data_IF_595548057594
#
_entry.id   IF_595548057594
#
_cell.length_a   1.000
_cell.length_b   1.000
_cell.length_c   1.000
_cell.angle_alpha   90.00
_cell.angle_beta   90.00
_cell.angle_gamma   90.00
#
_symmetry.space_group_name_H-M   'P 1'
#
loop_
_entity.id
_entity.type
_entity.pdbx_description
1 polymer ?
2 polymer ?
3 polymer ?
4 polymer ?
5 non-polymer ?
6 non-polymer ?
7 non-polymer ?
8 non-polymer ?
9 non-polymer ?
10 water ?
#
loop_
_entity_poly.entity_id
_entity_poly.type
_entity_poly.pdbx_seq_one_letter_code
_entity_poly.pdbx_strand_id
2 'polydeoxyribonucleotide' '(DC)(DG)(DG)(DC)(DA)(DT)(DA)(DC)(DG)' ?
3 'polydeoxyribonucleotide' '(DC)(DG)(DT)(DA)(8GM)' ?
4 'polydeoxyribonucleotide' '(DG)(DC)(DC)(DG)' ?
#
# COMPACT_ATOMS: atom_id res chain seq x y z
N UNK A 11 6.58 15.72 21.76
CA UNK A 11 5.15 15.88 21.48
C UNK A 11 4.71 15.00 20.32
N UNK A 12 5.63 14.70 19.41
CA UNK A 12 5.35 13.84 18.26
C UNK A 12 4.93 12.47 18.75
N UNK A 13 3.69 12.04 18.52
CA UNK A 13 3.29 10.71 18.98
C UNK A 13 4.08 9.62 18.29
N UNK A 14 4.19 8.48 18.96
CA UNK A 14 5.05 7.39 18.51
C UNK A 14 4.42 6.53 17.42
N UNK A 15 3.09 6.43 17.40
CA UNK A 15 2.38 5.64 16.39
C UNK A 15 1.91 6.52 15.25
N UNK A 16 2.07 6.02 14.01
CA UNK A 16 1.69 6.84 12.86
C UNK A 16 0.20 7.15 12.81
N UNK A 17 -0.62 6.33 13.45
CA UNK A 17 -2.06 6.55 13.42
C UNK A 17 -2.50 7.62 14.40
N UNK A 18 -1.57 8.21 15.15
CA UNK A 18 -1.84 9.23 16.14
C UNK A 18 -1.54 10.62 15.63
N UNK A 19 -1.12 10.75 14.38
CA UNK A 19 -0.75 12.05 13.88
C UNK A 19 -1.14 12.15 12.41
N UNK A 20 -1.52 13.34 11.97
CA UNK A 20 -1.81 13.51 10.56
C UNK A 20 -0.54 13.47 9.74
N UNK A 21 -0.61 12.78 8.59
CA UNK A 21 0.50 12.78 7.64
C UNK A 21 -0.07 13.17 6.28
N UNK A 22 0.22 14.36 5.80
CA UNK A 22 -0.35 14.82 4.52
C UNK A 22 0.39 14.19 3.34
N UNK A 23 -0.18 14.38 2.16
CA UNK A 23 0.44 13.83 0.97
C UNK A 23 1.70 14.58 0.61
N UNK A 24 1.66 15.90 0.74
CA UNK A 24 2.79 16.80 0.49
C UNK A 24 3.39 17.22 1.82
N UNK A 25 4.69 17.05 1.96
CA UNK A 25 5.35 17.36 3.23
C UNK A 25 6.69 18.02 2.93
N UNK A 26 7.47 18.29 3.98
CA UNK A 26 8.60 19.19 3.89
C UNK A 26 9.96 18.51 4.02
N UNK A 27 10.05 17.19 4.01
CA UNK A 27 11.32 16.52 4.29
C UNK A 27 11.54 15.36 3.35
N UNK A 28 11.19 15.55 2.08
CA UNK A 28 11.20 14.46 1.11
C UNK A 28 12.58 13.84 0.98
N UNK A 29 13.62 14.67 0.88
CA UNK A 29 14.96 14.16 0.72
C UNK A 29 15.40 13.25 1.87
N UNK A 30 15.12 13.66 3.09
CA UNK A 30 15.47 12.83 4.24
C UNK A 30 14.63 11.56 4.29
N UNK A 31 13.32 11.67 4.08
CA UNK A 31 12.49 10.47 4.15
C UNK A 31 12.84 9.49 3.04
N UNK A 32 13.15 9.99 1.83
CA UNK A 32 13.45 9.07 0.75
C UNK A 32 14.72 8.28 1.04
N UNK A 33 15.69 8.92 1.69
CA UNK A 33 16.92 8.23 2.05
C UNK A 33 16.66 7.12 3.06
N UNK A 34 15.90 7.44 4.11
CA UNK A 34 15.58 6.42 5.09
C UNK A 34 14.78 5.28 4.47
N UNK A 35 13.90 5.58 3.50
CA UNK A 35 13.11 4.55 2.83
C UNK A 35 13.98 3.65 1.92
N UNK A 36 15.07 4.17 1.37
CA UNK A 36 16.05 3.30 0.70
C UNK A 36 16.60 2.26 1.67
N UNK A 37 17.03 2.72 2.85
CA UNK A 37 17.56 1.80 3.84
C UNK A 37 16.49 0.81 4.31
N UNK A 38 15.24 1.25 4.43
CA UNK A 38 14.17 0.33 4.80
C UNK A 38 14.00 -0.75 3.73
N UNK A 39 13.90 -0.33 2.47
CA UNK A 39 13.76 -1.27 1.35
C UNK A 39 14.92 -2.26 1.36
N UNK A 40 16.15 -1.76 1.53
CA UNK A 40 17.31 -2.65 1.54
C UNK A 40 17.27 -3.62 2.71
N UNK A 41 16.81 -3.16 3.88
CA UNK A 41 16.65 -4.08 5.00
C UNK A 41 15.68 -5.20 4.65
N UNK A 42 14.59 -4.87 3.97
CA UNK A 42 13.66 -5.89 3.53
C UNK A 42 14.31 -6.89 2.59
N UNK A 43 15.11 -6.40 1.66
CA UNK A 43 15.77 -7.29 0.70
C UNK A 43 16.71 -8.25 1.39
N UNK A 44 17.23 -7.89 2.57
CA UNK A 44 18.12 -8.77 3.30
C UNK A 44 17.39 -9.58 4.36
N UNK A 45 16.07 -9.47 4.41
CA UNK A 45 15.24 -10.27 5.29
C UNK A 45 15.13 -9.75 6.71
N UNK A 46 15.41 -8.48 6.96
CA UNK A 46 15.18 -7.94 8.31
C UNK A 46 13.95 -7.06 8.29
N UNK A 47 12.81 -7.64 8.63
CA UNK A 47 11.59 -6.86 8.67
C UNK A 47 11.57 -5.91 9.87
N UNK A 48 12.34 -6.18 10.93
CA UNK A 48 12.38 -5.22 12.02
C UNK A 48 13.10 -3.93 11.67
N UNK A 49 14.28 -4.05 11.05
CA UNK A 49 14.99 -2.85 10.58
C UNK A 49 14.19 -2.11 9.52
N UNK A 50 13.54 -2.84 8.62
CA UNK A 50 12.67 -2.20 7.66
C UNK A 50 11.63 -1.35 8.35
N UNK A 51 11.00 -1.90 9.40
CA UNK A 51 9.92 -1.19 10.07
C UNK A 51 10.44 0.07 10.75
N UNK A 52 11.59 -0.02 11.44
CA UNK A 52 12.12 1.17 12.09
C UNK A 52 12.44 2.27 11.08
N UNK A 53 13.13 1.92 9.99
CA UNK A 53 13.46 2.95 9.01
C UNK A 53 12.20 3.53 8.37
N UNK A 54 11.19 2.69 8.10
CA UNK A 54 9.92 3.20 7.63
C UNK A 54 9.30 4.16 8.63
N UNK A 55 9.29 3.77 9.92
CA UNK A 55 8.68 4.61 10.93
C UNK A 55 9.41 5.93 11.08
N UNK A 56 10.74 5.90 11.00
CA UNK A 56 11.52 7.13 11.12
C UNK A 56 11.22 8.07 9.95
N UNK A 57 11.21 7.53 8.72
CA UNK A 57 10.85 8.33 7.55
C UNK A 57 9.48 8.95 7.72
N UNK A 58 8.53 8.19 8.28
CA UNK A 58 7.17 8.70 8.43
C UNK A 58 7.09 9.80 9.46
N UNK A 59 7.90 9.72 10.51
CA UNK A 59 7.95 10.81 11.48
C UNK A 59 8.33 12.11 10.79
N UNK A 60 9.31 12.06 9.88
CA UNK A 60 9.70 13.29 9.19
C UNK A 60 8.59 13.84 8.30
N UNK A 61 7.76 12.96 7.72
CA UNK A 61 6.65 13.41 6.89
C UNK A 61 5.62 14.17 7.68
N UNK A 62 5.55 13.93 8.98
CA UNK A 62 4.54 14.55 9.81
C UNK A 62 5.00 15.86 10.42
N UNK A 63 6.28 16.20 10.26
CA UNK A 63 6.79 17.43 10.85
C UNK A 63 6.25 18.62 10.08
N UNK A 64 6.07 19.77 10.75
CA UNK A 64 5.50 20.93 10.06
C UNK A 64 6.47 21.71 9.20
N UNK A 65 7.78 21.52 9.37
CA UNK A 65 8.72 22.33 8.63
C UNK A 65 9.93 21.48 8.25
N UNK A 66 10.76 21.99 7.35
CA UNK A 66 11.99 21.27 7.01
C UNK A 66 12.91 21.14 8.20
N UNK A 67 13.48 19.95 8.36
CA UNK A 67 14.59 19.74 9.26
C UNK A 67 15.82 20.32 8.59
N UNK A 68 16.45 21.27 9.26
CA UNK A 68 17.68 21.87 8.77
C UNK A 68 18.86 21.67 9.69
N UNK A 69 18.65 21.25 10.93
CA UNK A 69 19.75 21.03 11.87
C UNK A 69 19.46 19.77 12.69
N UNK A 70 20.54 19.06 13.02
CA UNK A 70 20.42 17.79 13.73
C UNK A 70 19.63 17.96 15.02
N UNK A 71 19.77 19.11 15.66
CA UNK A 71 19.06 19.46 16.89
C UNK A 71 17.57 19.18 16.80
N UNK A 72 16.99 19.34 15.62
CA UNK A 72 15.55 19.22 15.46
C UNK A 72 15.07 17.78 15.57
N UNK A 73 15.98 16.81 15.65
CA UNK A 73 15.57 15.41 15.82
C UNK A 73 15.45 15.01 17.27
N UNK A 74 16.01 15.80 18.19
CA UNK A 74 16.01 15.43 19.60
C UNK A 74 14.62 15.05 20.06
N UNK A 75 14.50 13.86 20.64
CA UNK A 75 13.25 13.43 21.22
C UNK A 75 12.28 12.83 20.25
N UNK A 76 12.57 12.82 18.96
CA UNK A 76 11.62 12.26 18.01
C UNK A 76 11.57 10.74 18.14
N UNK A 77 10.39 10.14 18.13
CA UNK A 77 10.30 8.69 18.18
C UNK A 77 10.93 8.06 16.94
N UNK A 78 11.55 6.90 17.17
CA UNK A 78 12.14 6.04 16.14
C UNK A 78 13.41 6.60 15.55
N UNK A 79 13.96 7.68 16.13
CA UNK A 79 15.27 8.18 15.77
C UNK A 79 16.28 7.78 16.83
N UNK A 80 17.16 6.87 16.47
CA UNK A 80 18.27 6.49 17.30
C UNK A 80 19.57 6.79 16.62
N UNK A 81 20.61 6.08 16.99
CA UNK A 81 21.92 6.45 16.48
C UNK A 81 21.98 6.30 14.96
N UNK A 82 21.36 5.26 14.40
CA UNK A 82 21.57 4.99 12.98
C UNK A 82 20.78 5.98 12.11
N UNK A 83 19.49 6.11 12.38
CA UNK A 83 18.66 7.04 11.59
C UNK A 83 19.13 8.48 11.76
N UNK A 84 19.59 8.84 12.96
CA UNK A 84 20.08 10.19 13.17
C UNK A 84 21.35 10.44 12.37
N UNK A 85 22.24 9.44 12.29
CA UNK A 85 23.48 9.64 11.55
C UNK A 85 23.22 9.83 10.07
N UNK A 86 22.23 9.12 9.53
CA UNK A 86 21.86 9.29 8.13
C UNK A 86 21.39 10.72 7.89
N UNK A 87 20.49 11.22 8.74
CA UNK A 87 20.05 12.60 8.61
C UNK A 87 21.22 13.56 8.76
N UNK A 88 22.07 13.33 9.76
CA UNK A 88 23.25 14.17 9.99
C UNK A 88 24.11 14.28 8.73
N UNK A 89 24.39 13.15 8.09
CA UNK A 89 25.25 13.22 6.91
C UNK A 89 24.55 13.90 5.73
N UNK A 90 23.24 13.73 5.62
CA UNK A 90 22.50 14.43 4.58
C UNK A 90 22.50 15.93 4.81
N UNK A 91 22.36 16.37 6.07
CA UNK A 91 22.35 17.81 6.31
C UNK A 91 23.73 18.42 6.13
N UNK A 92 24.76 17.71 6.57
CA UNK A 92 26.11 18.26 6.52
C UNK A 92 26.68 18.25 5.13
N UNK A 93 26.34 17.23 4.34
CA UNK A 93 27.03 16.97 3.08
C UNK A 93 26.10 16.78 1.89
N UNK A 94 24.79 16.64 2.08
CA UNK A 94 23.89 16.44 0.97
C UNK A 94 23.81 15.01 0.48
N UNK A 95 24.54 14.10 1.09
CA UNK A 95 24.62 12.71 0.66
C UNK A 95 24.99 11.87 1.87
N UNK A 96 24.45 10.65 1.93
CA UNK A 96 24.82 9.70 2.98
C UNK A 96 25.54 8.55 2.32
N UNK A 97 26.79 8.29 2.75
CA UNK A 97 27.58 7.27 2.08
C UNK A 97 26.86 5.92 2.05
N UNK A 98 26.28 5.50 3.17
CA UNK A 98 25.61 4.20 3.22
C UNK A 98 24.48 4.13 2.20
N UNK A 99 23.69 5.20 2.10
CA UNK A 99 22.58 5.22 1.17
C UNK A 99 23.10 5.12 -0.26
N UNK A 100 24.17 5.84 -0.58
CA UNK A 100 24.69 5.79 -1.94
C UNK A 100 25.28 4.42 -2.26
N UNK A 101 25.98 3.81 -1.31
CA UNK A 101 26.48 2.45 -1.50
C UNK A 101 25.34 1.50 -1.83
N UNK A 102 24.23 1.58 -1.08
CA UNK A 102 23.10 0.68 -1.33
C UNK A 102 22.55 0.95 -2.73
N UNK A 103 22.25 2.21 -3.02
CA UNK A 103 21.69 2.63 -4.31
C UNK A 103 22.45 2.01 -5.48
N UNK A 104 23.77 2.12 -5.45
CA UNK A 104 24.61 1.74 -6.57
C UNK A 104 24.92 0.26 -6.60
N UNK A 105 24.47 -0.52 -5.60
CA UNK A 105 24.87 -1.91 -5.53
C UNK A 105 24.04 -2.75 -6.50
N UNK A 106 24.70 -3.73 -7.10
CA UNK A 106 24.03 -4.65 -8.02
C UNK A 106 22.91 -5.38 -7.31
N UNK A 107 23.15 -5.77 -6.06
CA UNK A 107 22.14 -6.50 -5.28
C UNK A 107 20.88 -5.67 -5.11
N UNK A 108 21.01 -4.43 -4.62
CA UNK A 108 19.85 -3.57 -4.46
C UNK A 108 19.13 -3.35 -5.79
N UNK A 109 19.88 -3.01 -6.84
CA UNK A 109 19.23 -2.69 -8.11
C UNK A 109 18.49 -3.89 -8.66
N UNK A 110 19.08 -5.08 -8.54
CA UNK A 110 18.42 -6.26 -9.08
C UNK A 110 17.26 -6.67 -8.22
N UNK A 111 17.40 -6.61 -6.90
CA UNK A 111 16.26 -6.96 -6.06
C UNK A 111 15.11 -6.00 -6.28
N UNK A 112 15.41 -4.73 -6.49
CA UNK A 112 14.34 -3.78 -6.79
C UNK A 112 13.66 -4.12 -8.12
N UNK A 113 14.46 -4.41 -9.13
CA UNK A 113 13.93 -4.77 -10.45
C UNK A 113 13.00 -5.98 -10.37
N UNK A 114 13.43 -7.02 -9.67
CA UNK A 114 12.64 -8.25 -9.62
C UNK A 114 11.41 -8.10 -8.75
N UNK A 115 11.54 -7.49 -7.58
CA UNK A 115 10.39 -7.39 -6.69
C UNK A 115 9.34 -6.42 -7.20
N UNK A 116 9.67 -5.55 -8.16
CA UNK A 116 8.63 -4.73 -8.77
C UNK A 116 7.74 -5.52 -9.70
N UNK A 117 8.09 -6.75 -10.03
CA UNK A 117 7.25 -7.57 -10.88
C UNK A 117 6.07 -8.09 -10.04
N UNK A 118 4.88 -8.00 -10.61
CA UNK A 118 3.70 -8.61 -9.99
C UNK A 118 3.88 -10.11 -9.94
N UNK A 119 3.78 -10.68 -8.74
CA UNK A 119 3.97 -12.10 -8.54
C UNK A 119 5.30 -12.46 -7.92
N UNK A 120 6.20 -11.51 -7.78
CA UNK A 120 7.56 -11.73 -7.28
C UNK A 120 7.73 -10.91 -6.00
N UNK A 121 8.09 -11.58 -4.91
CA UNK A 121 8.48 -10.91 -3.69
C UNK A 121 9.95 -11.13 -3.37
N UNK A 122 10.32 -10.70 -2.16
CA UNK A 122 11.74 -10.76 -1.77
C UNK A 122 12.30 -12.19 -1.84
N UNK A 123 11.58 -13.16 -1.28
CA UNK A 123 12.18 -14.48 -1.24
C UNK A 123 12.38 -15.04 -2.64
N UNK A 124 11.44 -14.82 -3.56
CA UNK A 124 11.64 -15.27 -4.94
C UNK A 124 12.78 -14.51 -5.61
N UNK A 125 12.75 -13.18 -5.50
CA UNK A 125 13.81 -12.37 -6.11
C UNK A 125 15.18 -12.78 -5.60
N UNK A 126 15.29 -13.08 -4.30
CA UNK A 126 16.57 -13.45 -3.72
C UNK A 126 17.05 -14.79 -4.27
N UNK A 127 16.14 -15.74 -4.44
CA UNK A 127 16.56 -17.01 -5.03
C UNK A 127 17.10 -16.81 -6.43
N UNK A 128 16.37 -16.05 -7.24
CA UNK A 128 16.82 -15.77 -8.60
C UNK A 128 18.16 -15.05 -8.61
N UNK A 129 18.35 -14.08 -7.71
CA UNK A 129 19.62 -13.39 -7.61
C UNK A 129 20.75 -14.37 -7.30
N UNK A 130 20.52 -15.26 -6.34
CA UNK A 130 21.56 -16.24 -5.99
C UNK A 130 21.84 -17.20 -7.14
N UNK A 131 20.87 -17.41 -8.02
CA UNK A 131 21.07 -18.26 -9.19
C UNK A 131 21.78 -17.54 -10.32
N UNK A 132 22.11 -16.26 -10.14
CA UNK A 132 22.82 -15.50 -11.14
C UNK A 132 21.96 -14.71 -12.09
N UNK A 133 20.64 -14.70 -11.91
CA UNK A 133 19.80 -13.92 -12.81
C UNK A 133 19.85 -12.46 -12.41
N UNK A 134 19.81 -11.59 -13.42
CA UNK A 134 20.03 -10.16 -13.23
C UNK A 134 19.07 -9.26 -14.00
N UNK A 135 18.45 -9.73 -15.07
CA UNK A 135 17.62 -8.86 -15.90
C UNK A 135 16.27 -9.51 -16.15
N UNK A 136 15.32 -8.69 -16.61
CA UNK A 136 14.02 -9.23 -16.99
C UNK A 136 14.16 -10.23 -18.14
N UNK A 137 15.04 -9.94 -19.11
CA UNK A 137 15.24 -10.91 -20.19
C UNK A 137 15.72 -12.25 -19.65
N UNK A 138 16.58 -12.24 -18.64
CA UNK A 138 17.01 -13.50 -18.04
C UNK A 138 15.81 -14.31 -17.57
N UNK A 139 14.84 -13.66 -16.94
CA UNK A 139 13.67 -14.39 -16.48
C UNK A 139 12.87 -14.91 -17.66
N UNK A 140 12.65 -14.08 -18.67
CA UNK A 140 11.89 -14.51 -19.84
C UNK A 140 12.53 -15.73 -20.48
N UNK A 141 13.86 -15.84 -20.41
CA UNK A 141 14.58 -16.96 -21.01
C UNK A 141 14.34 -18.28 -20.30
N UNK A 142 13.75 -18.28 -19.10
CA UNK A 142 13.49 -19.51 -18.35
C UNK A 142 12.07 -19.51 -17.81
N UNK A 143 11.08 -19.62 -18.71
CA UNK A 143 9.67 -19.55 -18.28
C UNK A 143 9.25 -20.67 -17.34
N UNK A 144 9.97 -21.79 -17.33
CA UNK A 144 9.60 -22.88 -16.45
C UNK A 144 9.67 -22.49 -14.97
N UNK A 145 10.53 -21.52 -14.64
CA UNK A 145 10.70 -21.06 -13.27
C UNK A 145 9.62 -20.09 -12.82
N UNK A 146 8.63 -19.81 -13.66
CA UNK A 146 7.64 -18.77 -13.38
C UNK A 146 6.26 -19.35 -13.12
N UNK A 147 5.61 -18.85 -12.09
CA UNK A 147 4.21 -19.14 -11.86
C UNK A 147 3.37 -18.42 -12.92
N UNK A 148 2.11 -18.83 -13.03
CA UNK A 148 1.19 -18.14 -13.93
C UNK A 148 1.08 -16.66 -13.58
N UNK A 149 1.05 -16.35 -12.28
CA UNK A 149 0.96 -14.97 -11.85
C UNK A 149 2.19 -14.18 -12.30
N UNK A 150 3.36 -14.78 -12.14
CA UNK A 150 4.61 -14.12 -12.52
C UNK A 150 4.68 -13.94 -14.03
N UNK A 151 4.16 -14.91 -14.79
CA UNK A 151 4.20 -14.80 -16.24
C UNK A 151 3.37 -13.61 -16.67
N UNK A 152 2.22 -13.42 -16.02
CA UNK A 152 1.37 -12.28 -16.33
C UNK A 152 2.03 -10.98 -15.89
N UNK A 153 2.66 -10.97 -14.70
CA UNK A 153 3.39 -9.78 -14.29
C UNK A 153 4.49 -9.40 -15.25
N UNK A 154 5.26 -10.38 -15.73
CA UNK A 154 6.33 -10.08 -16.66
C UNK A 154 5.79 -9.68 -18.02
N UNK A 155 4.70 -10.29 -18.46
CA UNK A 155 4.18 -9.98 -19.79
C UNK A 155 3.73 -8.52 -19.86
N UNK A 156 3.17 -8.02 -18.78
CA UNK A 156 2.56 -6.69 -18.77
C UNK A 156 3.41 -5.69 -18.01
N UNK A 157 4.69 -6.01 -17.80
CA UNK A 157 5.53 -5.24 -16.90
C UNK A 157 5.69 -3.80 -17.36
N UNK A 158 5.84 -3.58 -18.68
CA UNK A 158 6.05 -2.21 -19.16
C UNK A 158 4.83 -1.35 -18.86
N UNK A 159 3.62 -1.85 -19.19
CA UNK A 159 2.41 -1.09 -18.88
C UNK A 159 2.25 -0.89 -17.39
N UNK A 160 2.53 -1.94 -16.61
CA UNK A 160 2.34 -1.87 -15.17
C UNK A 160 3.31 -0.93 -14.50
N UNK A 161 4.37 -0.55 -15.19
CA UNK A 161 5.32 0.42 -14.67
C UNK A 161 4.98 1.85 -15.05
N UNK A 162 3.93 2.05 -15.86
CA UNK A 162 3.43 3.35 -16.31
C UNK A 162 2.47 3.88 -15.26
N UNK A 163 2.62 5.11 -14.76
CA UNK A 163 1.70 5.59 -13.72
C UNK A 163 0.26 5.55 -14.21
N UNK A 164 -0.62 5.08 -13.32
CA UNK A 164 -2.05 5.18 -13.50
C UNK A 164 -2.48 6.58 -13.10
N UNK A 165 -3.27 7.23 -13.94
CA UNK A 165 -3.78 8.59 -13.75
C UNK A 165 -5.26 8.61 -13.35
N UNK A 166 -5.74 9.76 -12.85
CA UNK A 166 -7.15 9.89 -12.49
C UNK A 166 -8.06 9.60 -13.67
N UNK A 167 -7.67 10.04 -14.86
CA UNK A 167 -8.43 9.72 -16.07
C UNK A 167 -8.69 8.23 -16.17
N UNK A 168 -7.66 7.43 -15.88
CA UNK A 168 -7.78 5.97 -15.93
C UNK A 168 -8.71 5.47 -14.83
N UNK A 169 -8.54 6.00 -13.62
CA UNK A 169 -9.38 5.59 -12.50
C UNK A 169 -10.85 5.79 -12.83
N UNK A 170 -11.20 6.98 -13.33
CA UNK A 170 -12.60 7.27 -13.62
C UNK A 170 -13.14 6.33 -14.68
N UNK A 171 -12.35 6.03 -15.71
CA UNK A 171 -12.81 5.09 -16.72
C UNK A 171 -13.00 3.71 -16.14
N UNK A 172 -12.08 3.28 -15.30
CA UNK A 172 -12.18 1.97 -14.69
C UNK A 172 -13.36 1.91 -13.73
N UNK A 173 -13.61 2.98 -13.00
CA UNK A 173 -14.72 2.93 -12.07
C UNK A 173 -16.03 2.74 -12.82
N UNK A 174 -16.16 3.39 -13.98
CA UNK A 174 -17.39 3.26 -14.77
C UNK A 174 -17.59 1.83 -15.24
N UNK A 175 -16.54 1.16 -15.73
CA UNK A 175 -16.76 -0.20 -16.22
C UNK A 175 -16.99 -1.16 -15.06
N UNK A 176 -16.34 -0.93 -13.91
CA UNK A 176 -16.60 -1.77 -12.75
C UNK A 176 -18.03 -1.54 -12.26
N UNK A 177 -18.48 -0.30 -12.22
CA UNK A 177 -19.86 -0.03 -11.81
C UNK A 177 -20.85 -0.70 -12.75
N UNK A 178 -20.55 -0.70 -14.04
CA UNK A 178 -21.47 -1.32 -14.99
C UNK A 178 -21.57 -2.82 -14.74
N UNK A 179 -20.43 -3.47 -14.51
CA UNK A 179 -20.45 -4.92 -14.27
C UNK A 179 -21.12 -5.25 -12.95
N UNK A 180 -20.82 -4.49 -11.91
CA UNK A 180 -21.42 -4.70 -10.59
C UNK A 180 -22.94 -4.55 -10.67
N UNK A 181 -23.41 -3.49 -11.34
CA UNK A 181 -24.84 -3.30 -11.48
C UNK A 181 -25.53 -4.37 -12.30
N UNK A 182 -24.81 -4.93 -13.27
CA UNK A 182 -25.37 -6.06 -14.01
C UNK A 182 -25.40 -7.32 -13.15
N UNK A 183 -24.46 -7.45 -12.22
CA UNK A 183 -24.38 -8.64 -11.40
C UNK A 183 -25.32 -8.60 -10.20
N UNK A 184 -25.61 -7.41 -9.66
CA UNK A 184 -26.42 -7.33 -8.45
C UNK A 184 -27.02 -5.94 -8.33
N UNK A 185 -28.31 -5.75 -8.60
CA UNK A 185 -28.88 -4.41 -8.45
C UNK A 185 -28.74 -3.93 -7.03
N UNK A 186 -28.38 -2.64 -6.91
CA UNK A 186 -28.23 -2.01 -5.63
C UNK A 186 -26.84 -2.07 -5.07
N UNK A 187 -25.95 -2.86 -5.68
CA UNK A 187 -24.59 -2.94 -5.17
C UNK A 187 -23.84 -1.67 -5.51
N UNK A 188 -22.87 -1.34 -4.66
CA UNK A 188 -22.13 -0.09 -4.76
C UNK A 188 -20.64 -0.37 -4.93
N UNK A 189 -19.97 0.63 -5.47
CA UNK A 189 -18.53 0.60 -5.76
C UNK A 189 -17.89 1.83 -5.16
N UNK A 190 -16.89 1.62 -4.30
CA UNK A 190 -16.18 2.71 -3.63
C UNK A 190 -14.71 2.64 -4.00
N UNK A 191 -14.18 3.77 -4.49
CA UNK A 191 -12.74 3.86 -4.73
C UNK A 191 -11.98 3.93 -3.42
N UNK A 192 -10.98 3.05 -3.25
CA UNK A 192 -10.15 3.08 -2.05
C UNK A 192 -8.69 3.27 -2.42
N UNK A 193 -7.77 2.72 -1.63
CA UNK A 193 -6.35 2.83 -1.94
C UNK A 193 -5.84 4.26 -1.97
N UNK A 194 -4.70 4.41 -2.63
CA UNK A 194 -4.03 5.68 -2.61
C UNK A 194 -4.82 6.81 -3.23
N UNK A 195 -5.64 6.51 -4.25
CA UNK A 195 -6.44 7.56 -4.83
C UNK A 195 -7.45 8.13 -3.84
N UNK A 196 -7.98 7.30 -2.92
CA UNK A 196 -8.86 7.86 -1.90
C UNK A 196 -8.11 8.78 -0.93
N UNK A 197 -6.81 8.55 -0.73
CA UNK A 197 -5.96 9.40 0.10
C UNK A 197 -5.55 10.67 -0.62
N UNK A 198 -5.95 10.83 -1.88
CA UNK A 198 -5.68 12.05 -2.62
C UNK A 198 -4.53 11.98 -3.59
N UNK A 199 -3.87 10.85 -3.71
CA UNK A 199 -2.81 10.72 -4.71
C UNK A 199 -3.38 10.98 -6.09
N UNK A 200 -2.56 11.58 -6.94
CA UNK A 200 -2.97 11.86 -8.30
C UNK A 200 -2.46 10.79 -9.27
N UNK A 201 -1.56 9.93 -8.81
CA UNK A 201 -1.09 8.78 -9.58
C UNK A 201 -0.99 7.56 -8.68
N UNK A 202 -0.82 6.41 -9.31
CA UNK A 202 -0.70 5.18 -8.58
C UNK A 202 -0.17 4.11 -9.49
N UNK A 203 0.08 2.95 -8.92
CA UNK A 203 0.45 1.80 -9.72
C UNK A 203 -0.62 0.74 -9.72
N UNK A 204 -1.78 1.06 -9.16
CA UNK A 204 -2.94 0.19 -9.27
C UNK A 204 -4.15 0.98 -8.80
N UNK A 205 -5.32 0.37 -8.96
CA UNK A 205 -6.58 1.00 -8.56
C UNK A 205 -7.32 -0.02 -7.74
N UNK A 206 -7.85 0.42 -6.60
CA UNK A 206 -8.57 -0.45 -5.68
C UNK A 206 -10.02 -0.04 -5.56
N UNK A 207 -10.93 -1.03 -5.62
CA UNK A 207 -12.37 -0.80 -5.47
C UNK A 207 -12.93 -1.74 -4.42
N UNK A 208 -13.84 -1.22 -3.60
CA UNK A 208 -14.51 -1.97 -2.56
C UNK A 208 -15.99 -2.01 -2.90
N UNK A 209 -16.55 -3.22 -2.94
CA UNK A 209 -17.91 -3.47 -3.42
C UNK A 209 -18.76 -4.01 -2.29
N UNK A 210 -19.96 -3.48 -2.12
CA UNK A 210 -20.86 -4.04 -1.11
C UNK A 210 -22.31 -3.88 -1.58
N UNK A 211 -23.25 -4.27 -0.71
CA UNK A 211 -24.69 -4.14 -1.00
C UNK A 211 -25.34 -3.81 0.33
N UNK A 212 -26.30 -2.88 0.36
CA UNK A 212 -26.85 -2.44 1.65
C UNK A 212 -27.60 -3.52 2.43
N UNK A 213 -28.01 -4.60 1.78
CA UNK A 213 -28.74 -5.68 2.46
C UNK A 213 -27.75 -6.81 2.76
N UNK A 214 -27.46 -7.00 4.04
CA UNK A 214 -26.52 -8.00 4.49
C UNK A 214 -26.83 -9.35 3.87
N UNK A 215 -25.82 -9.95 3.24
CA UNK A 215 -25.94 -11.25 2.65
C UNK A 215 -26.17 -11.26 1.15
N UNK A 216 -26.69 -10.16 0.60
CA UNK A 216 -26.97 -10.15 -0.82
C UNK A 216 -25.71 -10.21 -1.66
N UNK A 217 -24.57 -9.83 -1.08
CA UNK A 217 -23.29 -9.80 -1.78
C UNK A 217 -22.61 -11.15 -1.85
N UNK A 218 -23.18 -12.18 -1.22
CA UNK A 218 -22.59 -13.51 -1.32
C UNK A 218 -22.53 -13.93 -2.78
N UNK A 219 -21.35 -14.40 -3.20
CA UNK A 219 -21.19 -14.88 -4.56
C UNK A 219 -21.02 -13.80 -5.59
N UNK A 220 -20.86 -12.56 -5.16
CA UNK A 220 -20.89 -11.46 -6.11
C UNK A 220 -19.61 -11.40 -6.96
N UNK A 221 -18.45 -11.65 -6.35
CA UNK A 221 -17.23 -11.32 -7.08
C UNK A 221 -17.07 -12.23 -8.30
N UNK A 222 -17.36 -13.53 -8.25
CA UNK A 222 -17.27 -14.31 -9.49
C UNK A 222 -18.22 -13.81 -10.57
N UNK A 223 -19.42 -13.33 -10.19
CA UNK A 223 -20.34 -12.81 -11.19
C UNK A 223 -19.79 -11.55 -11.82
N UNK A 224 -19.15 -10.68 -11.03
CA UNK A 224 -18.56 -9.46 -11.56
C UNK A 224 -17.42 -9.80 -12.51
N UNK A 225 -16.57 -10.74 -12.12
CA UNK A 225 -15.43 -11.12 -12.96
C UNK A 225 -15.89 -11.72 -14.28
N UNK A 226 -16.92 -12.57 -14.25
CA UNK A 226 -17.44 -13.12 -15.50
C UNK A 226 -17.91 -12.02 -16.44
N UNK A 227 -18.62 -11.03 -15.91
CA UNK A 227 -19.16 -9.96 -16.71
C UNK A 227 -18.03 -9.10 -17.25
N UNK A 228 -16.99 -8.89 -16.47
CA UNK A 228 -15.84 -8.15 -17.00
C UNK A 228 -15.11 -8.96 -18.06
N UNK A 229 -14.93 -10.27 -17.83
CA UNK A 229 -14.20 -11.08 -18.78
C UNK A 229 -14.95 -11.18 -20.09
N UNK A 230 -16.29 -11.20 -20.04
CA UNK A 230 -17.06 -11.31 -21.28
C UNK A 230 -16.97 -10.05 -22.11
N UNK A 231 -16.72 -8.90 -21.49
CA UNK A 231 -16.50 -7.67 -22.23
C UNK A 231 -15.04 -7.48 -22.65
N UNK A 232 -14.21 -8.51 -22.46
CA UNK A 232 -12.84 -8.43 -22.91
C UNK A 232 -11.95 -7.57 -22.05
N UNK A 233 -12.36 -7.28 -20.82
CA UNK A 233 -11.65 -6.32 -19.98
C UNK A 233 -10.58 -6.96 -19.08
N UNK A 234 -10.49 -8.29 -19.00
CA UNK A 234 -9.60 -8.95 -18.05
C UNK A 234 -8.46 -9.64 -18.80
N UNK A 235 -7.24 -9.25 -18.48
CA UNK A 235 -6.06 -9.92 -18.99
C UNK A 235 -5.59 -11.04 -18.09
N UNK A 236 -5.73 -10.85 -16.79
CA UNK A 236 -5.27 -11.83 -15.81
C UNK A 236 -6.16 -11.72 -14.57
N UNK A 237 -6.57 -12.88 -14.04
CA UNK A 237 -7.11 -12.94 -12.69
C UNK A 237 -6.91 -14.35 -12.12
N UNK A 238 -7.18 -14.44 -10.82
CA UNK A 238 -7.13 -15.67 -10.00
C UNK A 238 -5.76 -15.80 -9.37
N UNK A 259 -14.71 -16.48 -3.85
CA UNK A 259 -13.61 -15.63 -3.36
C UNK A 259 -14.13 -14.21 -3.12
N UNK A 260 -13.37 -13.39 -2.34
CA UNK A 260 -13.80 -12.04 -2.04
C UNK A 260 -12.76 -10.97 -2.34
N UNK A 261 -11.55 -11.35 -2.77
CA UNK A 261 -10.53 -10.43 -3.26
C UNK A 261 -10.03 -10.93 -4.59
N UNK A 262 -9.94 -10.04 -5.57
CA UNK A 262 -9.41 -10.40 -6.89
C UNK A 262 -8.33 -9.40 -7.26
N UNK A 263 -7.11 -9.91 -7.50
CA UNK A 263 -5.98 -9.06 -7.90
C UNK A 263 -5.82 -9.25 -9.40
N UNK A 264 -6.34 -8.31 -10.16
CA UNK A 264 -6.57 -8.44 -11.60
C UNK A 264 -5.56 -7.59 -12.36
N UNK A 265 -5.44 -7.90 -13.64
CA UNK A 265 -4.89 -6.99 -14.62
C UNK A 265 -5.97 -6.77 -15.66
N UNK A 266 -6.35 -5.51 -15.85
CA UNK A 266 -7.39 -5.14 -16.79
C UNK A 266 -6.77 -4.70 -18.10
N UNK A 267 -7.49 -4.95 -19.20
CA UNK A 267 -7.22 -4.37 -20.53
C UNK A 267 -8.05 -3.09 -20.64
N UNK A 268 -7.44 -1.97 -20.26
CA UNK A 268 -8.14 -0.69 -20.26
C UNK A 268 -8.10 -0.02 -21.63
N UNK A 269 -9.23 0.22 -22.28
CA UNK A 269 -9.19 0.89 -23.58
C UNK A 269 -8.56 2.27 -23.46
N UNK A 270 -7.79 2.62 -24.48
CA UNK A 270 -7.19 3.92 -24.70
C UNK A 270 -7.54 4.33 -26.12
N UNK A 271 -7.26 5.58 -26.49
CA UNK A 271 -7.54 6.03 -27.86
C UNK A 271 -6.78 5.20 -28.87
N UNK A 272 -7.52 4.48 -29.72
CA UNK A 272 -6.94 3.60 -30.72
C UNK A 272 -6.26 2.36 -30.17
N UNK A 273 -6.34 2.07 -28.88
CA UNK A 273 -5.51 1.01 -28.34
C UNK A 273 -5.93 0.61 -26.93
N UNK A 274 -4.99 0.14 -26.12
CA UNK A 274 -5.29 -0.30 -24.76
C UNK A 274 -3.98 -0.37 -23.97
N UNK A 275 -4.12 -0.38 -22.66
CA UNK A 275 -3.00 -0.63 -21.77
C UNK A 275 -3.46 -1.47 -20.61
N UNK A 276 -2.54 -2.29 -20.12
CA UNK A 276 -2.77 -3.10 -18.93
C UNK A 276 -2.68 -2.23 -17.68
N UNK A 277 -3.62 -2.45 -16.74
CA UNK A 277 -3.67 -1.75 -15.46
C UNK A 277 -3.99 -2.76 -14.37
N UNK A 278 -3.26 -2.68 -13.26
CA UNK A 278 -3.55 -3.49 -12.07
C UNK A 278 -4.77 -2.94 -11.35
N UNK A 279 -5.74 -3.82 -11.06
CA UNK A 279 -6.96 -3.43 -10.36
C UNK A 279 -7.21 -4.46 -9.30
N UNK A 280 -7.52 -4.03 -8.08
CA UNK A 280 -7.95 -4.92 -7.02
C UNK A 280 -9.42 -4.72 -6.76
N UNK A 281 -10.18 -5.80 -6.75
CA UNK A 281 -11.61 -5.78 -6.45
C UNK A 281 -11.83 -6.55 -5.16
N UNK A 282 -12.59 -5.97 -4.25
CA UNK A 282 -12.85 -6.57 -2.96
C UNK A 282 -14.34 -6.47 -2.69
N UNK A 283 -14.94 -7.55 -2.22
CA UNK A 283 -16.33 -7.55 -1.81
C UNK A 283 -16.36 -7.71 -0.29
N UNK A 284 -17.21 -6.92 0.36
CA UNK A 284 -17.40 -7.02 1.82
C UNK A 284 -18.89 -6.96 2.12
N UNK A 285 -19.39 -7.71 3.11
CA UNK A 285 -20.74 -7.44 3.59
C UNK A 285 -20.83 -6.08 4.24
N UNK A 286 -22.02 -5.50 4.21
CA UNK A 286 -22.13 -4.09 4.62
C UNK A 286 -21.80 -3.91 6.09
N UNK A 287 -22.04 -4.94 6.90
CA UNK A 287 -21.64 -4.88 8.31
C UNK A 287 -20.14 -4.65 8.47
N UNK A 288 -19.32 -5.15 7.53
CA UNK A 288 -17.88 -5.00 7.59
C UNK A 288 -17.37 -3.81 6.79
N UNK A 289 -18.26 -3.09 6.09
CA UNK A 289 -17.79 -2.10 5.13
C UNK A 289 -16.85 -1.06 5.75
N UNK A 290 -17.14 -0.47 6.92
CA UNK A 290 -16.20 0.53 7.44
C UNK A 290 -14.84 -0.03 7.73
N UNK A 291 -14.76 -1.30 8.18
CA UNK A 291 -13.48 -1.93 8.46
C UNK A 291 -12.70 -2.21 7.18
N UNK A 292 -13.43 -2.64 6.13
CA UNK A 292 -12.77 -2.87 4.85
C UNK A 292 -12.34 -1.56 4.22
N UNK A 293 -13.17 -0.54 4.34
CA UNK A 293 -12.81 0.76 3.78
C UNK A 293 -11.56 1.29 4.47
N UNK A 294 -11.53 1.19 5.78
CA UNK A 294 -10.34 1.65 6.52
C UNK A 294 -9.10 0.88 6.11
N UNK A 295 -9.20 -0.45 6.06
CA UNK A 295 -8.03 -1.24 5.73
C UNK A 295 -7.52 -0.98 4.32
N UNK A 296 -8.44 -0.94 3.36
CA UNK A 296 -8.01 -0.82 1.98
C UNK A 296 -7.65 0.62 1.60
N UNK A 297 -7.92 1.59 2.45
CA UNK A 297 -7.53 2.95 2.14
C UNK A 297 -6.08 3.23 2.53
N UNK A 298 -5.48 2.43 3.42
CA UNK A 298 -4.05 2.60 3.69
C UNK A 298 -3.77 3.88 4.47
N UNK A 299 -2.51 4.37 4.37
CA UNK A 299 -1.38 3.69 3.76
C UNK A 299 -1.02 2.39 4.45
N UNK A 300 -0.13 1.63 3.84
CA UNK A 300 0.30 0.36 4.45
C UNK A 300 0.88 0.56 5.85
N UNK A 301 1.79 1.52 5.99
CA UNK A 301 2.33 1.78 7.31
C UNK A 301 1.25 2.27 8.26
N UNK A 302 0.34 3.14 7.78
CA UNK A 302 -0.71 3.63 8.66
C UNK A 302 -1.49 2.45 9.22
N UNK A 303 -1.81 1.48 8.37
CA UNK A 303 -2.69 0.38 8.81
C UNK A 303 -1.95 -0.57 9.74
N UNK A 304 -0.67 -0.86 9.47
CA UNK A 304 0.12 -1.66 10.41
C UNK A 304 0.20 -0.99 11.77
N UNK A 305 0.42 0.33 11.76
CA UNK A 305 0.51 1.07 13.00
C UNK A 305 -0.81 1.12 13.74
N UNK A 306 -1.91 1.27 13.02
CA UNK A 306 -3.23 1.28 13.61
C UNK A 306 -3.54 -0.07 14.27
N UNK A 307 -3.21 -1.16 13.59
CA UNK A 307 -3.45 -2.48 14.16
C UNK A 307 -2.54 -2.76 15.35
N UNK A 308 -1.30 -2.29 15.27
CA UNK A 308 -0.38 -2.40 16.41
C UNK A 308 -0.91 -1.62 17.61
N UNK A 309 -1.37 -0.38 17.37
CA UNK A 309 -1.93 0.44 18.43
C UNK A 309 -3.14 -0.24 19.07
N UNK A 310 -4.04 -0.73 18.22
CA UNK A 310 -5.25 -1.39 18.70
C UNK A 310 -4.89 -2.51 19.67
N UNK A 311 -3.99 -3.40 19.26
CA UNK A 311 -3.72 -4.58 20.10
C UNK A 311 -2.85 -4.22 21.30
N UNK A 312 -1.76 -3.47 21.05
CA UNK A 312 -0.79 -3.24 22.13
C UNK A 312 -1.25 -2.19 23.12
N UNK A 313 -1.96 -1.15 22.68
CA UNK A 313 -2.44 -0.11 23.57
C UNK A 313 -3.86 -0.32 24.08
N UNK A 314 -4.74 -0.92 23.28
CA UNK A 314 -6.13 -1.04 23.67
C UNK A 314 -6.57 -2.48 23.88
N UNK A 315 -5.75 -3.46 23.54
CA UNK A 315 -6.14 -4.83 23.78
C UNK A 315 -7.23 -5.35 22.87
N UNK A 316 -7.40 -4.71 21.72
CA UNK A 316 -8.43 -5.08 20.75
C UNK A 316 -7.76 -5.51 19.46
N UNK A 317 -8.38 -6.44 18.75
CA UNK A 317 -7.78 -7.02 17.55
C UNK A 317 -8.47 -6.48 16.32
N UNK A 318 -7.70 -5.78 15.47
CA UNK A 318 -8.25 -5.10 14.29
C UNK A 318 -7.84 -5.78 13.00
N UNK A 319 -8.80 -6.00 12.11
CA UNK A 319 -8.47 -6.37 10.72
C UNK A 319 -9.49 -5.73 9.80
N UNK A 320 -9.50 -6.16 8.53
CA UNK A 320 -10.39 -5.54 7.56
C UNK A 320 -11.81 -6.05 7.66
N UNK A 321 -12.09 -6.95 8.61
CA UNK A 321 -13.43 -7.45 8.84
C UNK A 321 -14.07 -6.89 10.09
N UNK A 322 -13.30 -6.40 11.05
CA UNK A 322 -13.91 -6.05 12.31
C UNK A 322 -12.86 -5.71 13.35
N UNK A 323 -13.37 -5.40 14.54
CA UNK A 323 -12.56 -5.03 15.69
C UNK A 323 -13.07 -5.88 16.84
N UNK A 324 -12.22 -6.75 17.37
CA UNK A 324 -12.62 -7.82 18.27
C UNK A 324 -12.10 -7.56 19.69
N UNK A 325 -12.98 -7.66 20.66
CA UNK A 325 -12.58 -7.61 22.05
C UNK A 325 -12.42 -9.04 22.54
N UNK A 326 -11.19 -9.52 22.77
CA UNK A 326 -10.98 -10.95 23.03
C UNK A 326 -11.35 -11.39 24.42
N UNK A 327 -11.65 -10.46 25.32
CA UNK A 327 -12.08 -10.82 26.67
C UNK A 327 -13.59 -10.96 26.74
N UNK A 328 -14.32 -10.06 26.08
CA UNK A 328 -15.76 -10.21 26.00
C UNK A 328 -16.19 -11.10 24.85
N UNK A 329 -15.29 -11.36 23.91
CA UNK A 329 -15.58 -12.22 22.77
C UNK A 329 -16.65 -11.59 21.88
N UNK A 330 -16.56 -10.28 21.69
CA UNK A 330 -17.54 -9.54 20.90
C UNK A 330 -16.84 -8.66 19.87
N UNK A 331 -17.57 -8.39 18.80
CA UNK A 331 -17.15 -7.50 17.73
C UNK A 331 -17.83 -6.14 17.90
N UNK A 332 -17.07 -5.09 17.64
CA UNK A 332 -17.59 -3.73 17.75
C UNK A 332 -18.36 -3.36 16.49
N UNK A 333 -19.62 -2.94 16.65
CA UNK A 333 -20.45 -2.59 15.51
C UNK A 333 -20.14 -1.16 15.11
N UNK A 334 -19.59 -0.98 13.93
CA UNK A 334 -19.27 0.35 13.43
C UNK A 334 -20.14 0.69 12.23
N UNK A 335 -20.52 1.95 12.14
CA UNK A 335 -21.22 2.44 10.97
C UNK A 335 -20.35 3.31 10.08
N UNK A 336 -19.17 3.70 10.54
CA UNK A 336 -18.30 4.60 9.81
C UNK A 336 -16.87 4.37 10.26
N UNK A 337 -15.92 4.84 9.45
CA UNK A 337 -14.55 4.88 9.93
C UNK A 337 -14.41 5.68 11.24
N UNK A 338 -15.11 6.82 11.33
CA UNK A 338 -15.06 7.63 12.53
C UNK A 338 -15.39 6.80 13.78
N UNK A 339 -16.38 5.90 13.66
CA UNK A 339 -16.73 5.05 14.79
C UNK A 339 -15.54 4.19 15.23
N UNK A 340 -14.76 3.68 14.26
CA UNK A 340 -13.61 2.83 14.59
C UNK A 340 -12.55 3.64 15.32
N UNK A 341 -12.22 4.82 14.80
CA UNK A 341 -11.23 5.66 15.48
C UNK A 341 -11.69 5.95 16.90
N UNK A 342 -13.01 6.10 17.08
CA UNK A 342 -13.57 6.36 18.42
C UNK A 342 -13.52 5.13 19.31
N UNK A 343 -13.80 3.94 18.78
CA UNK A 343 -13.62 2.73 19.59
C UNK A 343 -12.18 2.60 20.07
N UNK A 344 -11.23 3.24 19.38
CA UNK A 344 -9.83 3.08 19.69
C UNK A 344 -9.26 4.25 20.47
N UNK A 345 -10.07 5.26 20.79
CA UNK A 345 -9.55 6.42 21.51
C UNK A 345 -8.63 7.30 20.71
N UNK A 346 -8.80 7.34 19.39
CA UNK A 346 -7.95 8.09 18.48
C UNK A 346 -8.72 9.25 17.87
N UNK A 347 -8.04 10.39 17.72
CA UNK A 347 -8.63 11.47 16.95
C UNK A 347 -8.81 11.01 15.51
N UNK A 348 -9.97 11.29 14.93
CA UNK A 348 -10.23 10.87 13.55
C UNK A 348 -9.27 11.55 12.58
N UNK A 349 -8.77 10.77 11.61
CA UNK A 349 -7.95 11.31 10.55
C UNK A 349 -8.65 11.02 9.23
N UNK A 350 -8.95 12.00 8.40
CA UNK A 350 -9.56 11.72 7.09
C UNK A 350 -8.53 11.05 6.21
N UNK A 351 -8.94 10.41 5.10
CA UNK A 351 -7.99 9.64 4.28
C UNK A 351 -6.75 10.41 3.82
N UNK A 352 -6.92 11.69 3.52
CA UNK A 352 -5.80 12.47 3.02
C UNK A 352 -4.77 12.78 4.10
N UNK A 353 -5.02 12.42 5.35
CA UNK A 353 -4.05 12.56 6.45
C UNK A 353 -3.51 11.20 6.92
N UNK A 354 -3.70 10.15 6.12
CA UNK A 354 -3.25 8.80 6.45
C UNK A 354 -2.07 8.38 5.58
N UNK A 355 -1.33 9.36 5.07
CA UNK A 355 -0.22 9.10 4.13
C UNK A 355 1.08 8.83 4.85
N UNK A 356 1.02 7.96 5.84
CA UNK A 356 2.17 7.63 6.66
C UNK A 356 3.16 6.82 5.87
X LIG E 1 8.56 2.43 4.53
X LIG F 1 6.28 -7.93 -6.66
X LIG G 1 -3.59 1.01 -4.51
X LIG H 1 2.46 12.26 -6.97
X LIG H 1 1.05 11.62 -6.02
X LIG H 1 0.55 10.45 -6.74
X LIG H 1 1.50 11.19 -4.70
X LIG H 1 0.01 12.65 -5.94
X LIG I 1 -7.24 -7.89 7.04
X LIG I 1 -8.33 -8.70 6.91
X LIG I 1 -6.47 -7.50 5.77
X LIG J 1 -21.68 2.24 2.06
X LIG J 1 -22.71 1.42 2.56
X LIG J 1 -21.47 1.93 0.58
X LIG J 1 -22.62 1.31 0.07
X LIG K 1 -7.40 4.94 -34.28
X LIG K 1 -6.82 3.66 -34.27
X LIG K 1 -6.43 5.99 -33.75
X LIG K 1 -5.11 5.51 -33.77
X LIG L 1 -11.90 -12.02 10.67
X LIG L 1 -12.47 -11.69 11.93
X LIG L 1 -10.93 -13.19 10.81
X LIG L 1 -10.90 -13.88 9.58
X LIG M 1 -4.40 -2.36 -5.12
X LIG N 1 -6.63 -4.18 3.60
X LIG N 1 -6.51 -4.41 4.99
X LIG N 1 -5.50 -4.92 2.88
X LIG N 1 -5.72 -6.29 3.10
#
# INVERSE_FOLDING_TARGET
GSAAAPLSPAWMPAYACQRPTPLTHHNTGLSEALEILAEAAGFEGSEGRLLTFCRAASVLKALPSPVTTLSQLQGLPHFGEHSSRVVQELLEHGVCEEVERVRRSERYQTMKLFTQIFGVGVKTADRWYREGLRTLDDLREQPQKLTQQQKAGLQHHQDLSTPVLRSDVDALQQVVEEAVGQALPGATVTLTGGFRRGKLQGHDVDFLITHPKEGQEAGLLPRVMCRLQDQGLILYHQHQHSCCESPTRLAQQSHMDAFERSFCIFRLPQPGSWKAVRVDLVVAPVSQFPFALLGWTGSKLFQRELRRFSRKEKGLWLNSHGLFDPEQKTFFQAASEEDIFRHLGLEYLPPEQRNA
DTT S1
NA NA
NA NA
EPE C10 S O1S O2S O3S
EDO C1 O1 C2
EDO C1 O1 C2 O2
EDO C1 O1 C2 O2
EDO C1 O1 C2 O2
MG MG
EDO C1 O1 C2 O2
#
